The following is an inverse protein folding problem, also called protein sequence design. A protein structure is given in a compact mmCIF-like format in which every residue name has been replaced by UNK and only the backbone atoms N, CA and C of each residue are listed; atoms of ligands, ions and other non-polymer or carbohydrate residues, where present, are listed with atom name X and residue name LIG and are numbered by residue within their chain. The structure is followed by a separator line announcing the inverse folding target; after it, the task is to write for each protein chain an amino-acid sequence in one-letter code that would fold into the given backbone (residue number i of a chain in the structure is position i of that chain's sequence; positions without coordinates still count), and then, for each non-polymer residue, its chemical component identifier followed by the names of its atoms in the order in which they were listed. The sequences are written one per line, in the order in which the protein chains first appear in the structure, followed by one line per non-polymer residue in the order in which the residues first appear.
data_IF_218512257621
#
_entry.id   IF_218512257621
#
_cell.length_a   1.000
_cell.length_b   1.000
_cell.length_c   1.000
_cell.angle_alpha   90.00
_cell.angle_beta   90.00
_cell.angle_gamma   90.00
#
_symmetry.space_group_name_H-M   'P 1'
#
loop_
_entity.id
_entity.type
_entity.pdbx_description
1 polymer ?
#
# COMPACT_ATOMS: atom_id res chain seq x y z
N UNK A 1 -8.52 5.38 -3.09
CA UNK A 1 -6.99 6.14 -2.90
C UNK A 1 -6.42 4.48 -3.52
N UNK A 2 -5.68 4.16 -4.37
CA UNK A 2 -4.52 3.62 -4.72
C UNK A 2 -2.87 4.39 -4.41
N UNK A 3 -1.81 3.80 -3.83
CA UNK A 3 -0.66 4.20 -3.39
C UNK A 3 -0.09 2.92 -3.93
N UNK A 4 0.56 3.06 -4.57
CA UNK A 4 2.13 2.08 -4.97
C UNK A 4 3.56 2.56 -4.29
N UNK A 5 3.76 2.18 -3.60
CA UNK A 5 5.24 2.14 -2.92
C UNK A 5 6.52 1.46 -3.23
N UNK A 6 7.67 1.31 -2.80
CA UNK A 6 8.40 0.60 -2.81
C UNK A 6 8.78 -0.14 -0.96
N UNK A 7 7.72 -0.10 -0.44
CA UNK A 7 6.74 -1.12 0.50
C UNK A 7 5.77 -1.94 0.22
N UNK A 8 4.95 -1.40 -0.85
CA UNK A 8 4.11 -2.41 -1.10
C UNK A 8 3.10 -1.37 -2.10
N UNK A 9 1.69 -2.32 -2.47
CA UNK A 9 0.63 -1.43 -3.15
C UNK A 9 -0.62 -1.38 -2.36
N UNK A 10 -1.32 -0.68 -2.12
CA UNK A 10 -2.20 -0.32 -1.03
C UNK A 10 -3.70 0.26 -1.80
N UNK A 11 -5.11 0.03 -1.50
CA UNK A 11 -6.30 0.51 -1.99
C UNK A 11 -7.10 0.65 -0.65
N UNK A 12 -7.04 2.27 -0.51
CA UNK A 12 -7.48 2.09 0.81
C UNK A 12 -9.26 3.03 0.19
N UNK A 13 -9.70 2.67 0.84
CA UNK A 13 -11.47 3.44 0.71
C UNK A 13 -12.16 3.57 2.08
N UNK A 14 -13.54 4.39 2.46
CA UNK A 14 -14.26 4.24 3.74
C UNK A 14 -15.42 3.75 3.54
N UNK A 15 -15.64 2.47 3.71
CA UNK A 15 -16.82 1.51 3.85
C UNK A 15 -18.38 2.05 4.15
N UNK A 16 -18.02 3.41 4.47
CA UNK A 16 -19.43 3.67 5.74
C UNK A 16 -19.69 3.32 6.55
N UNK A 17 -19.09 1.52 7.20
CA UNK A 17 -19.86 1.02 8.36
C UNK A 17 -19.01 1.36 9.64
N UNK A 18 -17.58 1.80 9.87
CA UNK A 18 -17.07 2.15 10.77
C UNK A 18 -16.67 3.73 10.84
N UNK A 19 -17.33 4.45 11.23
CA UNK A 19 -17.20 6.12 11.87
C UNK A 19 -15.54 6.20 12.04
N UNK A 20 -15.22 6.87 11.31
CA UNK A 20 -13.59 7.60 11.69
C UNK A 20 -12.43 6.39 11.17
N UNK A 21 -12.48 5.23 10.54
CA UNK A 21 -11.83 3.99 10.20
C UNK A 21 -11.78 4.64 8.45
N UNK A 22 -10.61 4.00 7.76
CA UNK A 22 -10.70 3.60 6.76
C UNK A 22 -10.21 1.78 6.24
N UNK A 23 -10.84 1.19 5.04
CA UNK A 23 -10.69 -0.01 4.95
C UNK A 23 -9.08 0.13 3.92
N UNK A 24 -7.84 -0.45 4.56
CA UNK A 24 -6.60 -0.37 4.16
C UNK A 24 -6.81 -2.00 3.55
N UNK A 25 -6.43 -1.61 2.02
CA UNK A 25 -6.05 -3.13 1.65
C UNK A 25 -4.93 -3.13 0.72
N UNK A 26 -4.97 -4.63 0.64
CA UNK A 26 -3.67 -5.36 -0.41
C UNK A 26 -3.84 -6.36 -0.71
N UNK A 27 -3.22 -6.88 -2.31
CA UNK A 27 -3.38 -8.09 -2.61
C UNK A 27 -2.73 -8.88 -1.96
N UNK A 28 -1.48 -8.78 -1.04
CA UNK A 28 -0.87 -9.89 -0.65
C UNK A 28 -0.59 -9.47 0.91
N UNK A 29 -0.63 -10.54 1.57
CA UNK A 29 -0.45 -9.98 2.85
C UNK A 29 0.84 -9.47 3.56
N UNK A 30 1.97 -9.56 2.91
CA UNK A 30 3.66 -9.13 3.46
C UNK A 30 3.46 -7.49 2.69
N UNK A 31 2.69 -7.00 2.05
CA UNK A 31 2.12 -5.50 1.64
C UNK A 31 1.31 -4.67 2.72
N UNK A 32 1.09 -5.32 3.63
CA UNK A 32 0.25 -4.93 4.94
C UNK A 32 1.22 -5.33 5.79
N UNK A 33 1.95 -6.00 6.31
CA UNK A 33 2.55 -6.59 7.36
C UNK A 33 3.47 -5.66 7.55
N UNK A 34 4.57 -5.21 6.13
CA UNK A 34 5.46 -4.02 5.90
C UNK A 34 4.67 -2.89 6.11
N UNK A 35 3.55 -2.55 6.11
CA UNK A 35 3.24 -1.20 6.06
C UNK A 35 3.05 -1.01 7.63
N UNK A 36 2.58 -2.26 8.53
CA UNK A 36 2.43 -1.99 9.91
C UNK A 36 3.77 -2.48 10.34
N UNK A 37 4.57 -2.24 9.99
CA UNK A 37 6.31 -1.88 10.67
C UNK A 37 6.11 -0.46 10.94
N UNK A 38 5.13 0.81 9.82
CA UNK A 38 5.48 1.87 10.66
C UNK A 38 4.75 2.26 11.82
N UNK A 39 5.25 3.15 12.07
CA UNK A 39 4.88 3.67 14.02
C UNK A 39 3.45 3.92 14.21
N UNK A 40 2.53 4.42 13.45
CA UNK A 40 1.07 4.58 13.01
C UNK A 40 0.70 3.57 12.86
N UNK A 41 1.43 2.50 12.19
CA UNK A 41 0.36 0.91 11.86
C UNK A 41 1.03 0.51 12.70
N UNK A 42 2.09 0.21 13.67
CA UNK A 42 2.23 -1.16 14.68
C UNK A 42 0.75 -1.96 15.39
N UNK A 43 -0.12 -0.89 15.80
CA UNK A 43 -1.00 -1.72 16.51
C UNK A 43 -2.00 -2.90 15.55
N UNK A 44 -2.02 -2.51 14.12
CA UNK A 44 -3.04 -3.34 13.21
C UNK A 44 -2.00 -4.17 12.66
N UNK A 45 -1.41 -4.59 13.18
CA UNK A 45 -0.63 -5.95 12.30
C UNK A 45 -1.49 -7.05 12.90
N UNK A 46 -1.60 -7.08 14.15
CA UNK A 46 -2.89 -8.88 14.57
C UNK A 46 -3.99 -8.71 13.77
N UNK A 47 -4.49 -7.54 13.22
CA UNK A 47 -5.32 -7.29 12.78
C UNK A 47 -5.62 -7.10 11.18
N UNK A 48 -5.10 -7.88 10.28
CA UNK A 48 -4.82 -8.48 9.01
C UNK A 48 -5.61 -9.46 8.96
N UNK A 49 -6.65 -9.14 8.04
CA UNK A 49 -8.28 -9.89 7.78
C UNK A 49 -7.50 -10.30 6.17
N UNK A 50 -8.25 -11.66 6.00
CA UNK A 50 -7.71 -12.34 5.01
C UNK A 50 -9.84 -12.33 4.03
N UNK A 51 -9.75 -12.46 3.15
CA UNK A 51 -11.12 -12.84 2.52
C UNK A 51 -10.60 -13.42 0.99
N UNK A 52 -10.79 -14.93 0.22
CA UNK A 52 -10.50 -15.59 -0.65
C UNK A 52 -12.06 -15.00 -1.90
N UNK A 53 -12.69 -14.24 -1.26
CA UNK A 53 -14.14 -13.53 -2.20
C UNK A 53 -14.13 -12.19 -2.65
N UNK A 54 -12.96 -11.68 -2.15
CA UNK A 54 -12.25 -9.92 -2.41
C UNK A 54 -11.75 -10.03 -3.20
N UNK A 55 -11.99 -8.83 -3.72
CA UNK A 55 -10.76 -8.46 -5.26
C UNK A 55 -9.56 -8.02 -4.36
N UNK A 56 -9.90 -7.33 -2.94
CA UNK A 56 -8.36 -6.98 -2.66
C UNK A 56 -8.17 -8.78 -1.21
N UNK A 57 -7.80 -9.50 -1.43
CA UNK A 57 -7.85 -10.92 -0.34
C UNK A 57 -7.19 -10.18 1.01
N UNK A 58 -6.58 -9.04 1.21
CA UNK A 58 -6.33 -8.59 2.75
C UNK A 58 -6.32 -7.30 2.55
N UNK A 59 -7.03 -7.23 4.20
CA UNK A 59 -7.26 -5.89 4.81
C UNK A 59 -6.98 -5.63 6.32
N UNK A 60 -7.22 -4.18 6.43
CA UNK A 60 -6.93 -3.61 7.79
C UNK A 60 -7.99 -2.59 7.86
N UNK A 61 -8.57 -2.37 9.23
CA UNK A 61 -9.59 -0.97 9.29
C UNK A 61 -8.48 -0.01 10.29
N UNK A 62 -7.73 0.40 9.42
CA UNK A 62 -7.18 1.50 10.57
C UNK A 62 -7.75 2.95 10.73
N UNK A 63 -7.82 3.62 11.69
CA UNK A 63 -7.80 5.14 11.91
C UNK A 63 -7.53 6.13 10.87
N UNK A 64 -8.67 6.86 10.64
CA UNK A 64 -8.50 8.17 9.45
C UNK A 64 -6.84 9.02 9.92
N UNK A 65 -6.85 8.92 11.05
CA UNK A 65 -5.55 9.83 11.64
C UNK A 65 -4.00 9.15 11.44
N UNK A 66 -4.08 7.56 11.62
CA UNK A 66 -3.43 6.74 11.76
C UNK A 66 -2.73 6.38 10.63
N UNK A 67 -3.44 6.29 9.67
CA UNK A 67 -3.67 6.43 8.19
C UNK A 67 -2.87 7.44 7.54
N UNK A 68 -3.01 8.90 7.68
CA UNK A 68 -2.69 10.02 7.51
C UNK A 68 -1.01 10.03 7.56
N UNK A 69 -0.90 9.83 9.05
CA UNK A 69 0.38 9.48 9.53
C UNK A 69 1.30 8.98 8.92
N UNK A 70 0.73 7.72 8.34
CA UNK A 70 1.50 6.52 7.43
C UNK A 70 1.97 7.10 6.36
N UNK A 71 0.66 7.51 5.42
CA UNK A 71 1.02 8.42 4.43
C UNK A 71 2.19 9.86 4.00
N UNK A 72 1.73 10.50 5.96
CA UNK A 72 3.66 11.16 5.75
C UNK A 72 4.48 10.50 6.00
N UNK A 73 4.98 9.02 6.91
CA UNK A 73 6.31 8.55 7.04
C UNK A 73 6.76 8.39 5.66
N UNK A 74 5.71 7.72 4.74
CA UNK A 74 6.02 6.93 3.68
C UNK A 74 6.69 8.16 2.51
N UNK A 75 6.09 9.35 2.66
CA UNK A 75 6.97 10.73 1.73
C UNK A 75 7.76 10.91 2.17
N UNK A 76 7.86 10.86 3.37
CA UNK A 76 9.23 11.15 4.48
C UNK A 76 10.49 10.22 3.85
N UNK A 77 10.25 8.97 3.79
CA UNK A 77 10.95 7.74 3.35
C UNK A 77 11.45 7.99 2.00
N UNK A 78 11.03 8.61 1.35
CA UNK A 78 11.29 8.85 -0.41
C UNK A 78 13.21 9.41 -0.25
N UNK A 79 13.70 8.36 -0.44
CA UNK A 79 15.22 8.43 -0.32
C UNK A 79 16.31 7.57 -1.75
N UNK A 80 15.31 7.49 -2.51
CA UNK A 80 15.73 7.64 -4.30
C UNK A 80 15.36 8.47 -5.40
N UNK A 81 16.39 8.11 -6.43
CA UNK A 81 16.26 9.36 -7.95
C UNK A 81 15.27 8.85 -8.37
N UNK A 82 14.99 7.34 -8.59
CA UNK A 82 14.17 6.94 -9.69
C UNK A 82 13.13 5.24 -8.49
N UNK A 83 11.84 5.40 -8.90
CA UNK A 83 10.99 4.52 -8.61
C UNK A 83 11.17 2.74 -9.08
N UNK A 84 11.34 2.80 -10.10
CA UNK A 84 11.49 1.54 -10.58
C UNK A 84 12.68 0.95 -9.78
N UNK A 85 13.57 1.37 -10.09
CA UNK A 85 14.83 0.96 -9.54
C UNK A 85 14.86 0.68 -7.64
N UNK A 86 14.26 1.42 -7.23
CA UNK A 86 14.25 1.73 -5.52
C UNK A 86 13.35 0.03 -5.85
N UNK A 87 11.97 -0.36 -6.13
CA UNK A 87 10.97 -1.00 -5.93
C UNK A 87 12.20 -2.40 -6.39
N UNK A 88 12.99 -2.65 -7.26
CA UNK A 88 13.82 -3.73 -7.55
C UNK A 88 14.54 -4.03 -6.91
N UNK A 89 15.27 -2.93 -5.79
CA UNK A 89 16.19 -3.05 -5.00
C UNK A 89 15.47 -3.42 -3.48
N UNK A 90 14.60 -3.13 -3.37
CA UNK A 90 14.05 -3.49 -2.10
C UNK A 90 12.86 -4.46 -1.97
N UNK A 91 12.09 -4.65 -3.39
CA UNK A 91 10.63 -5.44 -3.69
C UNK A 91 11.12 -6.60 -4.43
N UNK A 92 12.18 -6.58 -5.05
CA UNK A 92 12.88 -8.14 -6.35
C UNK A 92 11.81 -6.99 -7.69
N UNK A 93 12.94 -7.77 -8.91
CA UNK A 93 12.41 -7.79 -9.79
C UNK A 93 11.01 -7.84 -10.64
N UNK A 94 10.33 -9.33 -9.77
CA UNK A 94 9.05 -9.48 -9.96
C UNK A 94 7.89 -8.32 -9.89
N UNK A 95 8.27 -7.81 -8.65
CA UNK A 95 7.70 -6.82 -7.82
C UNK A 95 7.79 -5.58 -9.36
N UNK A 96 8.88 -4.94 -9.28
CA UNK A 96 9.29 -4.10 -10.30
C UNK A 96 9.00 -3.91 -11.52
N UNK A 97 8.44 -5.61 -12.22
CA UNK A 97 7.83 -5.67 -13.48
C UNK A 97 6.29 -5.05 -13.33
N UNK A 98 5.84 -5.71 -12.52
CA UNK A 98 4.14 -5.31 -11.96
C UNK A 98 4.31 -3.62 -12.40
N UNK A 99 4.87 -3.09 -11.19
CA UNK A 99 4.51 -1.93 -11.21
C UNK A 99 5.14 -1.04 -12.60
N UNK A 100 6.45 -1.31 -13.32
CA UNK A 100 6.62 -1.01 -14.68
C UNK A 100 5.39 -0.95 -15.50
N UNK A 101 4.79 -2.32 -15.38
CA UNK A 101 3.34 -2.50 -16.43
C UNK A 101 1.87 -1.27 -15.88
N UNK A 102 1.90 -1.35 -14.58
CA UNK A 102 1.05 0.05 -14.12
C UNK A 102 1.53 1.93 -14.77
N UNK A 103 3.22 1.62 -15.03
CA UNK A 103 3.44 2.86 -15.19
C UNK A 103 3.23 2.72 -16.54
N UNK A 104 3.51 1.66 -17.33
CA UNK A 104 3.35 2.05 -18.66
C UNK A 104 2.31 2.53 -19.36
N UNK A 105 0.87 1.23 -18.28
CA UNK A 105 0.04 1.79 -18.65
C UNK A 105 -0.79 3.36 -18.59
N UNK A 106 -0.35 4.09 -17.89
CA UNK A 106 -0.60 5.12 -17.24
C UNK A 106 0.11 6.32 -18.34
N UNK A 107 1.49 6.06 -19.35
CA UNK A 107 2.52 6.85 -19.70
C UNK A 107 1.73 6.99 -21.19
N UNK A 108 0.20 5.94 -21.31
CA UNK A 108 -0.51 5.77 -22.79
C UNK A 108 -1.14 7.03 -22.84
N UNK A 109 -1.64 7.84 -21.51
CA UNK A 109 -2.22 8.85 -21.35
C UNK A 109 -1.69 9.84 -21.96
N UNK A 110 -0.05 9.94 -22.12
CA UNK A 110 -0.13 11.27 -22.48
C UNK A 110 0.24 11.55 -24.09
N UNK A 111 -0.72 10.58 -24.43
CA UNK A 111 -0.43 10.27 -26.07
C UNK A 111 -1.99 11.06 -26.07
#
# INVERSE_FOLDING_TARGET
MWIITDRGFYSTVDKGDREGYLCVRARIRADLERLCELPSMTSYADGIEQSELADYRYRIYARRADWAAALEQLGREIDYPNFKDAVEDRQGSDRAGHYYSVWSALARLQD
#
